data_IF_185247508950
#
_entry.id   IF_185247508950
#
_cell.length_a   1.000
_cell.length_b   1.000
_cell.length_c   1.000
_cell.angle_alpha   90.00
_cell.angle_beta   90.00
_cell.angle_gamma   90.00
#
_symmetry.space_group_name_H-M   'P 1'
#
loop_
_entity.id
_entity.type
_entity.pdbx_description
1 polymer ?
#
# COMPACT_ATOMS: atom_id res chain seq x y z
N UNK A 1 10.81 -35.97 27.85
CA UNK A 1 9.34 -35.24 28.10
C UNK A 1 9.96 -33.68 27.78
N UNK A 2 10.60 -32.90 29.11
CA UNK A 2 10.89 -31.09 29.31
C UNK A 2 10.83 -30.74 27.56
N UNK A 3 12.09 -31.68 27.34
CA UNK A 3 12.62 -30.88 26.42
C UNK A 3 11.98 -30.98 25.06
N UNK A 4 10.92 -31.88 24.87
CA UNK A 4 9.73 -31.85 23.57
C UNK A 4 8.79 -30.50 23.99
N UNK A 5 8.31 -30.19 25.31
CA UNK A 5 7.15 -29.47 25.63
C UNK A 5 7.78 -27.83 25.19
N UNK A 6 9.29 -27.72 25.26
CA UNK A 6 10.26 -26.24 25.32
C UNK A 6 10.28 -26.52 23.96
N UNK A 7 10.31 -27.22 22.48
CA UNK A 7 10.47 -27.30 21.21
C UNK A 7 8.93 -26.67 20.66
N UNK A 8 7.73 -27.50 21.21
CA UNK A 8 6.78 -27.39 20.87
C UNK A 8 5.99 -25.44 21.04
N UNK A 9 6.81 -25.06 21.97
CA UNK A 9 6.40 -23.85 22.93
C UNK A 9 7.64 -22.84 21.81
N UNK A 10 8.63 -22.92 21.68
CA UNK A 10 9.45 -22.26 20.63
C UNK A 10 9.00 -22.16 19.30
N UNK A 11 8.48 -23.50 18.68
CA UNK A 11 7.76 -23.39 17.24
C UNK A 11 6.12 -22.46 17.12
N UNK A 12 5.40 -22.89 18.24
CA UNK A 12 4.40 -21.75 18.22
C UNK A 12 4.72 -20.25 18.54
N UNK A 13 5.92 -20.19 19.16
CA UNK A 13 6.00 -18.52 18.81
C UNK A 13 6.99 -18.43 17.74
N UNK A 14 7.61 -18.79 17.04
CA UNK A 14 7.90 -18.85 15.89
C UNK A 14 6.58 -18.55 15.02
N UNK A 15 5.81 -19.34 14.78
CA UNK A 15 4.38 -19.29 14.03
C UNK A 15 3.88 -18.05 14.51
N UNK A 16 3.46 -18.05 15.74
CA UNK A 16 2.65 -16.30 16.19
C UNK A 16 3.62 -14.82 15.85
N UNK A 17 5.13 -14.90 15.10
CA UNK A 17 5.82 -13.63 14.93
C UNK A 17 5.21 -14.11 13.52
N UNK A 18 5.66 -15.09 12.85
CA UNK A 18 5.06 -14.96 11.09
C UNK A 18 4.17 -14.57 11.07
N UNK A 19 2.86 -14.72 11.44
CA UNK A 19 1.63 -14.29 11.13
C UNK A 19 1.32 -12.99 11.33
N UNK A 20 1.89 -12.02 12.55
CA UNK A 20 2.37 -10.57 12.54
C UNK A 20 2.36 -10.27 10.99
N UNK A 21 3.86 -10.49 10.76
CA UNK A 21 4.34 -9.74 9.25
C UNK A 21 3.84 -10.27 7.96
N UNK A 22 3.09 -11.44 7.95
CA UNK A 22 2.16 -11.82 6.99
C UNK A 22 0.74 -11.09 6.27
N UNK A 23 0.42 -10.48 7.68
CA UNK A 23 -0.82 -9.52 7.88
C UNK A 23 -0.62 -8.26 7.13
N UNK A 24 0.71 -7.53 7.08
CA UNK A 24 1.17 -6.13 6.97
C UNK A 24 1.17 -5.94 5.63
N UNK A 25 1.69 -7.18 5.06
CA UNK A 25 2.16 -7.45 2.78
C UNK A 25 0.32 -8.20 2.84
N UNK A 26 0.09 -8.67 3.18
CA UNK A 26 -1.44 -8.73 2.17
C UNK A 26 -2.66 -7.49 2.61
N UNK A 27 -2.33 -6.69 3.43
CA UNK A 27 -3.16 -5.09 3.93
C UNK A 27 -2.65 -4.53 2.59
N UNK A 28 -1.50 -4.25 1.85
CA UNK A 28 -0.84 -3.35 1.39
C UNK A 28 -1.17 -4.17 -0.44
N UNK A 29 -1.36 -5.93 -0.23
CA UNK A 29 -1.49 -6.52 -1.65
C UNK A 29 -3.19 -5.85 -1.94
N UNK A 30 -4.14 -6.14 -0.81
CA UNK A 30 -5.29 -5.83 -0.83
C UNK A 30 -5.77 -4.34 -1.44
N UNK A 31 -5.06 -3.72 -0.60
CA UNK A 31 -5.36 -2.14 -1.37
C UNK A 31 -4.46 -1.33 -2.32
N UNK A 32 -3.58 -2.56 -3.20
CA UNK A 32 -3.62 -1.91 -4.66
C UNK A 32 -4.13 -2.73 -5.74
N UNK A 33 -4.61 -4.21 -5.14
CA UNK A 33 -5.62 -4.77 -5.74
C UNK A 33 -6.92 -3.64 -6.35
N UNK A 34 -7.44 -3.45 -4.96
CA UNK A 34 -8.93 -2.62 -5.34
C UNK A 34 -8.88 -1.33 -5.74
N UNK A 35 -7.36 -0.60 -5.71
CA UNK A 35 -6.88 0.73 -5.90
C UNK A 35 -7.31 0.31 -8.16
N UNK A 36 -6.43 -0.65 -8.18
CA UNK A 36 -6.62 -1.12 -9.34
C UNK A 36 -8.31 -1.58 -10.52
N UNK A 37 -8.59 -2.03 -9.59
CA UNK A 37 -10.24 -2.57 -9.48
C UNK A 37 -10.82 -0.81 -9.75
N UNK A 38 -10.88 -0.13 -8.90
CA UNK A 38 -11.33 1.29 -8.97
C UNK A 38 -10.92 1.93 -9.86
N UNK A 39 -9.92 2.03 -10.34
CA UNK A 39 -9.77 2.69 -11.44
C UNK A 39 -9.73 1.80 -12.70
N UNK A 40 -10.30 1.23 -13.32
CA UNK A 40 -10.49 0.25 -14.00
C UNK A 40 -12.44 0.30 -14.26
N UNK A 41 -12.69 0.55 -12.76
CA UNK A 41 -13.96 0.84 -12.97
C UNK A 41 -14.56 2.58 -13.21
N UNK A 42 -13.66 2.95 -13.28
CA UNK A 42 -13.78 4.64 -14.03
C UNK A 42 -13.52 4.84 -15.21
N UNK A 43 -13.00 3.25 -15.28
CA UNK A 43 -12.78 3.47 -17.49
C UNK A 43 -11.05 3.55 -18.18
N UNK A 44 -10.27 3.53 -16.88
CA UNK A 44 -8.48 3.37 -16.91
C UNK A 44 -8.25 1.99 -17.28
N UNK A 45 -7.18 1.96 -18.36
CA UNK A 45 -6.69 0.67 -18.65
C UNK A 45 -5.68 0.65 -18.33
N UNK A 46 -5.24 -0.09 -17.22
CA UNK A 46 -3.89 -0.11 -16.17
C UNK A 46 -2.59 -0.29 -17.37
N UNK A 47 -2.76 -1.23 -18.10
CA UNK A 47 -1.54 -1.58 -18.80
C UNK A 47 -1.01 -0.54 -19.95
N UNK A 48 -2.00 0.05 -20.18
CA UNK A 48 -1.82 1.16 -21.66
C UNK A 48 -1.57 2.99 -20.81
N UNK A 49 -2.63 3.21 -19.68
CA UNK A 49 -2.56 4.53 -18.72
C UNK A 49 -1.72 4.61 -17.98
N UNK A 50 -1.72 3.88 -17.57
CA UNK A 50 -0.45 3.24 -15.87
C UNK A 50 0.72 3.02 -16.03
N UNK A 51 1.65 4.35 -15.69
CA UNK A 51 3.57 4.11 -15.85
C UNK A 51 3.61 3.21 -14.38
N UNK A 52 3.09 3.20 -13.43
CA UNK A 52 3.95 3.29 -12.32
C UNK A 52 2.84 2.88 -11.13
N UNK A 53 2.71 2.09 -10.75
CA UNK A 53 1.82 1.72 -9.79
C UNK A 53 2.32 1.07 -8.31
N UNK A 54 2.64 1.69 -7.53
CA UNK A 54 3.31 1.31 -5.75
C UNK A 54 2.62 1.99 -4.68
N UNK A 55 2.92 0.94 -3.38
CA UNK A 55 2.24 1.12 -2.58
C UNK A 55 3.40 1.67 -1.47
N UNK A 56 2.67 3.01 -0.93
CA UNK A 56 3.85 3.86 0.12
C UNK A 56 3.04 3.71 0.93
N UNK A 57 4.19 3.87 2.45
CA UNK A 57 3.59 4.62 3.78
C UNK A 57 3.72 5.51 3.80
N UNK A 58 2.76 6.25 3.81
CA UNK A 58 2.36 7.63 4.08
C UNK A 58 2.11 8.02 6.18
N UNK A 59 1.88 7.11 6.52
CA UNK A 59 2.13 7.25 8.00
C UNK A 59 3.79 7.52 8.69
N UNK A 60 3.89 8.50 9.25
CA UNK A 60 5.63 8.69 9.79
C UNK A 60 5.63 7.51 10.25
N UNK A 61 4.90 7.12 11.21
CA UNK A 61 4.96 6.37 12.73
C UNK A 61 3.86 5.37 12.33
N UNK A 62 2.85 5.47 11.90
CA UNK A 62 1.86 4.69 11.54
C UNK A 62 2.10 3.79 10.53
N UNK A 63 1.51 2.90 10.51
CA UNK A 63 1.42 1.66 9.65
C UNK A 63 0.46 1.92 8.37
N UNK A 64 0.25 2.94 7.76
CA UNK A 64 -1.11 3.78 6.88
C UNK A 64 -0.06 3.94 5.59
N UNK A 65 -0.60 3.11 4.60
CA UNK A 65 -0.50 2.54 3.63
C UNK A 65 -1.50 3.90 2.43
N UNK A 66 -0.84 4.10 1.58
CA UNK A 66 -1.63 4.62 0.01
C UNK A 66 -0.70 3.92 -1.13
N UNK A 67 -1.92 3.75 -2.23
CA UNK A 67 -1.17 3.25 -3.48
C UNK A 67 -0.71 4.92 -3.96
N UNK A 68 0.04 4.92 -4.11
CA UNK A 68 1.02 5.95 -5.33
C UNK A 68 0.56 5.41 -7.06
N UNK A 69 -0.03 6.10 -7.68
CA UNK A 69 -0.67 6.26 -9.19
C UNK A 69 0.40 6.94 -9.90
N UNK A 70 1.18 6.18 -10.97
CA UNK A 70 1.52 7.40 -12.14
C UNK A 70 1.10 7.52 -13.54
N UNK A 71 0.44 7.97 -13.90
CA UNK A 71 -0.06 7.93 -15.06
C UNK A 71 0.84 8.43 -16.43
N UNK A 72 0.93 7.57 -17.66
CA UNK A 72 1.56 7.72 -18.78
C UNK A 72 1.28 9.08 -19.18
N UNK A 73 0.18 9.84 -19.26
CA UNK A 73 -0.01 11.40 -19.84
C UNK A 73 0.58 12.43 -19.10
N UNK A 74 0.43 12.22 -17.47
CA UNK A 74 0.89 12.91 -16.15
C UNK A 74 1.84 12.09 -15.64
N UNK A 75 3.18 11.85 -16.17
CA UNK A 75 4.14 11.30 -15.65
C UNK A 75 4.94 12.22 -14.26
N UNK A 76 4.62 13.45 -13.99
CA UNK A 76 5.11 13.79 -13.24
C UNK A 76 4.82 13.89 -12.09
N UNK A 77 3.34 13.22 -11.97
CA UNK A 77 2.50 13.35 -10.97
C UNK A 77 2.14 12.33 -9.94
N UNK A 78 2.21 12.08 -9.13
CA UNK A 78 1.50 11.20 -8.58
C UNK A 78 0.81 10.47 -7.72
N UNK A 79 -0.17 9.84 -7.84
CA UNK A 79 -1.67 10.14 -7.35
C UNK A 79 -2.10 9.07 -6.15
N UNK A 80 -1.95 9.87 -5.29
CA UNK A 80 -2.47 8.72 -4.16
C UNK A 80 -3.66 8.43 -3.42
N UNK A 81 -4.14 6.93 -3.85
CA UNK A 81 -5.49 6.29 -2.93
C UNK A 81 -5.33 6.01 -1.95
N UNK A 82 -6.43 6.05 -1.04
CA UNK A 82 -6.17 4.93 0.33
C UNK A 82 -7.76 4.61 0.89
N UNK A 83 -7.87 3.27 1.23
CA UNK A 83 -8.88 4.01 1.99
C UNK A 83 -9.92 4.73 2.89
N UNK A 84 -11.05 4.70 2.63
CA UNK A 84 -11.71 5.76 3.26
C UNK A 84 -11.96 5.20 4.66
N UNK A 85 -12.37 6.20 5.79
CA UNK A 85 -12.09 5.44 7.49
C UNK A 85 -12.93 4.64 7.53
N UNK A 86 -12.63 3.92 8.34
CA UNK A 86 -13.86 2.61 8.49
C UNK A 86 -14.05 1.97 6.94
N UNK A 87 -13.97 2.19 6.19
CA UNK A 87 -14.43 1.65 4.61
C UNK A 87 -13.77 0.80 3.89
N UNK A 88 -14.03 -0.26 3.02
CA UNK A 88 -12.98 -0.70 1.92
C UNK A 88 -13.23 0.15 0.92
N UNK A 89 -13.62 1.33 1.04
CA UNK A 89 -14.17 1.77 -0.39
C UNK A 89 -12.68 2.74 -0.12
N UNK A 90 -11.89 2.96 -1.38
CA UNK A 90 -10.97 3.67 -2.22
C UNK A 90 -11.50 5.12 -2.27
N UNK A 91 -10.63 5.94 -2.04
CA UNK A 91 -10.54 7.53 -2.32
C UNK A 91 -9.12 7.89 -2.71
N UNK A 92 -9.03 8.80 -3.63
CA UNK A 92 -8.13 9.97 -3.74
C UNK A 92 -7.10 10.63 -2.32
N UNK A 93 -6.45 10.72 -2.19
CA UNK A 93 -6.33 11.85 -1.17
C UNK A 93 -5.57 13.43 -1.63
N UNK A 94 -6.58 14.27 -1.34
CA UNK A 94 -6.28 15.74 -1.73
C UNK A 94 -5.03 15.62 -1.93
N UNK A 95 -3.73 15.92 -2.95
CA UNK A 95 -2.66 16.79 -2.70
C UNK A 95 -3.51 17.92 -2.98
N UNK A 96 -2.76 19.35 -1.61
CA UNK A 96 -2.98 20.35 -1.52
C UNK A 96 -1.56 20.81 -2.54
N UNK A 97 -2.19 22.03 -3.16
CA UNK A 97 -2.11 23.09 -4.70
C UNK A 97 -0.33 23.60 -3.97
N UNK A 98 0.01 23.34 -2.99
CA UNK A 98 1.25 23.60 -2.36
C UNK A 98 2.02 22.11 -2.48
N UNK A 99 1.95 21.36 -2.36
CA UNK A 99 2.14 19.88 -2.19
C UNK A 99 2.40 19.23 -3.54
N UNK A 100 1.90 19.39 -4.38
CA UNK A 100 1.40 19.42 -6.04
C UNK A 100 3.29 19.18 -6.47
N UNK A 101 4.19 20.11 -6.18
CA UNK A 101 5.42 20.17 -6.39
C UNK A 101 6.25 18.99 -5.80
N UNK A 102 5.77 18.80 -4.43
CA UNK A 102 6.78 18.00 -3.23
C UNK A 102 7.07 16.65 -3.55
N UNK A 103 5.60 16.13 -3.85
CA UNK A 103 5.63 14.68 -4.17
C UNK A 103 6.37 13.99 -5.32
N UNK A 104 7.48 14.84 -6.09
CA UNK A 104 8.80 14.85 -6.71
C UNK A 104 9.41 13.60 -6.52
N UNK A 105 10.00 12.38 -7.62
CA UNK A 105 9.82 11.35 -7.50
C UNK A 105 11.34 10.58 -6.72
N UNK A 106 12.00 11.89 -6.02
CA UNK A 106 13.08 11.90 -5.08
C UNK A 106 12.38 11.39 -3.64
N UNK A 107 11.40 11.19 -2.95
CA UNK A 107 10.98 10.68 -2.21
C UNK A 107 10.61 9.08 -2.31
N UNK A 108 10.74 8.74 -3.37
CA UNK A 108 10.48 6.86 -3.42
C UNK A 108 11.92 5.91 -3.91
N UNK A 109 13.38 6.79 -3.26
CA UNK A 109 14.38 6.07 -3.71
C UNK A 109 15.20 5.76 -2.50
N UNK A 110 14.87 5.88 -1.12
CA UNK A 110 15.33 5.73 0.00
C UNK A 110 14.52 4.43 0.89
#
# INVERSE_FOLDING_TARGET
MKKLIGVTIFVALLLGLGLSWFRADQAQKALKTDTIAHLESRGYQIESDVEDISVVNVGQQDRTYAVAVTFYDEPDFAYLYTYRDNSDQIRQLPVGDEEREEFSLQHLED
#
